data_IF_726984597556
#
_entry.id   IF_726984597556
#
_cell.length_a   1.000
_cell.length_b   1.000
_cell.length_c   1.000
_cell.angle_alpha   90.00
_cell.angle_beta   90.00
_cell.angle_gamma   90.00
#
_symmetry.space_group_name_H-M   'P 1'
#
loop_
_entity.id
_entity.type
_entity.pdbx_description
1 polymer ?
#
# COMPACT_ATOMS: atom_id res chain seq x y z
N UNK A 1 1.66 13.96 16.09
CA UNK A 1 2.85 15.05 15.83
C UNK A 1 3.97 14.31 15.06
N UNK A 2 4.65 13.98 14.18
CA UNK A 2 6.11 12.88 13.96
C UNK A 2 6.81 13.46 14.84
N UNK A 3 7.84 12.89 14.73
CA UNK A 3 9.85 13.34 15.30
C UNK A 3 9.99 13.71 14.37
N UNK A 4 11.43 14.24 14.06
CA UNK A 4 11.86 15.22 13.72
C UNK A 4 13.04 13.96 12.81
N UNK A 5 13.15 12.80 13.39
CA UNK A 5 13.89 11.65 13.20
C UNK A 5 13.49 10.54 13.67
N UNK A 6 13.56 9.63 12.20
CA UNK A 6 12.58 7.96 13.09
C UNK A 6 13.49 7.23 12.35
N UNK A 7 13.56 5.93 12.53
CA UNK A 7 14.44 4.89 12.34
C UNK A 7 12.89 3.80 11.39
N UNK A 8 13.62 3.22 10.46
CA UNK A 8 12.80 2.47 9.29
C UNK A 8 11.65 1.77 9.96
N UNK A 9 12.21 1.11 11.03
CA UNK A 9 11.60 0.01 12.14
C UNK A 9 10.08 0.80 12.58
N UNK A 10 10.35 2.07 13.37
CA UNK A 10 9.39 3.63 13.83
C UNK A 10 8.32 3.97 12.69
N UNK A 11 8.88 4.12 11.50
CA UNK A 11 8.18 4.27 10.05
C UNK A 11 7.16 2.88 9.64
N UNK A 12 8.29 1.76 9.55
CA UNK A 12 7.12 0.33 9.71
C UNK A 12 5.91 0.37 11.02
N UNK A 13 6.13 0.59 12.02
CA UNK A 13 5.31 0.69 12.92
C UNK A 13 4.11 1.93 12.86
N UNK A 14 4.50 2.87 12.70
CA UNK A 14 3.24 3.78 11.81
C UNK A 14 2.56 4.13 10.81
N UNK A 15 3.38 3.12 10.18
CA UNK A 15 2.04 2.91 8.17
C UNK A 15 2.22 1.42 8.37
N UNK A 16 1.93 0.26 9.03
CA UNK A 16 1.78 -0.70 9.00
C UNK A 16 2.57 -1.61 8.22
N UNK A 17 3.29 -0.83 7.22
CA UNK A 17 4.19 -1.76 6.26
C UNK A 17 5.59 -2.17 6.80
N UNK A 18 6.15 -3.07 5.76
CA UNK A 18 7.15 -3.43 6.46
C UNK A 18 8.66 -2.61 6.31
N UNK A 19 9.51 -3.04 6.81
CA UNK A 19 11.40 -2.18 7.18
C UNK A 19 11.31 -2.70 5.46
N UNK A 20 11.13 -3.43 4.61
CA UNK A 20 11.68 -3.48 3.93
C UNK A 20 11.31 -2.37 2.75
N UNK A 21 10.00 -1.94 2.71
CA UNK A 21 9.25 -1.63 1.80
C UNK A 21 9.57 0.13 2.43
N UNK A 22 9.66 0.64 3.79
CA UNK A 22 10.57 1.99 3.90
C UNK A 22 12.04 1.95 3.46
N UNK A 23 12.73 0.90 3.53
CA UNK A 23 14.24 0.99 3.00
C UNK A 23 14.31 1.66 1.32
N UNK A 24 13.22 0.42 0.69
CA UNK A 24 12.75 0.95 -0.75
C UNK A 24 12.36 2.68 -1.00
N UNK A 25 11.42 2.44 -0.34
CA UNK A 25 11.07 4.30 -0.27
C UNK A 25 12.60 5.18 -0.07
N UNK A 26 13.21 5.19 0.79
CA UNK A 26 14.09 5.63 1.59
C UNK A 26 15.38 5.68 0.32
N UNK A 27 15.06 4.91 -0.80
CA UNK A 27 16.39 4.82 -1.97
C UNK A 27 15.50 5.07 -2.64
N UNK A 28 14.40 4.72 -3.44
CA UNK A 28 13.89 5.66 -4.40
C UNK A 28 13.50 6.85 -4.23
N UNK A 29 12.73 7.25 -3.29
CA UNK A 29 12.65 8.87 -3.11
C UNK A 29 13.80 9.60 -2.60
N UNK A 30 14.81 9.00 -2.61
CA UNK A 30 16.38 9.95 -2.36
C UNK A 30 15.93 10.53 -0.81
N UNK A 31 15.46 9.64 0.03
CA UNK A 31 15.32 10.36 1.75
C UNK A 31 16.27 10.73 2.09
N UNK A 32 16.74 11.95 2.83
CA UNK A 32 17.75 12.14 3.38
C UNK A 32 17.71 11.19 5.21
N UNK A 33 19.37 10.70 5.29
CA UNK A 33 19.20 9.65 6.32
C UNK A 33 20.75 9.92 7.16
N UNK A 34 20.40 10.54 8.37
CA UNK A 34 21.85 10.45 9.26
C UNK A 34 22.17 9.18 9.82
N UNK A 35 23.49 8.65 10.41
CA UNK A 35 23.78 7.68 10.96
C UNK A 35 23.16 7.71 12.03
N UNK A 36 22.81 6.42 12.98
CA UNK A 36 22.20 6.71 14.22
C UNK A 36 23.48 6.33 15.31
N UNK A 37 23.49 7.21 16.42
CA UNK A 37 24.32 7.41 17.32
C UNK A 37 24.38 6.58 17.91
N UNK A 38 25.21 5.65 18.73
CA UNK A 38 25.86 4.51 19.60
C UNK A 38 25.16 3.34 18.71
N UNK A 39 25.22 3.14 17.72
CA UNK A 39 25.18 1.91 16.87
C UNK A 39 27.27 1.64 16.42
N UNK A 40 27.35 0.35 16.78
CA UNK A 40 28.40 -0.33 16.36
C UNK A 40 28.49 -0.61 15.32
N UNK A 41 29.70 0.15 14.15
CA UNK A 41 29.25 -0.08 12.90
C UNK A 41 28.55 0.58 12.05
N UNK A 42 28.11 1.43 12.50
CA UNK A 42 27.36 3.05 11.83
C UNK A 42 26.16 2.56 10.77
N UNK A 43 26.56 0.68 10.94
CA UNK A 43 25.14 0.62 9.87
C UNK A 43 23.90 0.92 10.07
N UNK A 44 23.12 1.54 11.22
CA UNK A 44 22.00 2.23 11.45
C UNK A 44 21.31 3.36 10.84
N UNK A 45 20.75 3.93 10.49
CA UNK A 45 20.69 5.52 9.72
C UNK A 45 18.99 5.90 10.51
N UNK A 46 19.16 6.77 10.52
CA UNK A 46 17.72 7.54 10.88
C UNK A 46 17.18 8.47 9.59
N UNK A 47 15.70 8.23 9.15
CA UNK A 47 15.42 9.32 8.07
C UNK A 47 14.63 10.35 8.58
N UNK A 48 15.28 11.67 8.18
CA UNK A 48 14.71 12.98 8.36
C UNK A 48 13.67 12.82 7.75
N UNK A 49 12.40 13.32 9.00
CA UNK A 49 11.14 13.08 8.29
C UNK A 49 10.02 14.87 7.90
N UNK A 50 11.12 15.21 6.63
CA UNK A 50 10.51 16.19 6.43
C UNK A 50 9.02 16.24 5.84
N UNK A 51 8.39 17.65 5.24
CA UNK A 51 7.30 17.30 4.94
C UNK A 51 6.98 16.29 3.50
N UNK A 52 7.89 16.35 2.75
CA UNK A 52 7.59 15.27 1.49
C UNK A 52 7.28 13.31 2.48
N UNK A 53 8.54 13.25 3.04
CA UNK A 53 8.14 11.96 3.96
C UNK A 53 6.84 12.22 4.86
N UNK A 54 6.35 13.46 5.74
CA UNK A 54 4.79 13.37 6.16
C UNK A 54 4.05 12.97 5.39
N UNK A 55 4.42 14.05 4.28
CA UNK A 55 3.29 13.70 3.03
C UNK A 55 2.98 12.18 2.63
N UNK A 56 4.46 11.58 2.55
CA UNK A 56 4.42 9.81 2.19
C UNK A 56 4.01 8.95 3.04
N UNK A 57 4.14 9.00 4.78
CA UNK A 57 3.53 8.89 5.28
C UNK A 57 1.95 8.68 5.47
N UNK A 58 1.38 9.75 5.51
CA UNK A 58 -0.35 10.35 5.75
C UNK A 58 -0.65 9.59 4.58
N UNK A 59 -0.37 9.58 3.06
CA UNK A 59 -0.60 8.83 1.78
C UNK A 59 -1.18 7.15 2.45
N UNK A 60 0.00 6.88 2.77
CA UNK A 60 0.07 5.55 3.43
C UNK A 60 -0.13 5.03 4.33
N UNK A 61 -0.80 6.00 5.51
CA UNK A 61 -1.40 5.71 7.23
C UNK A 61 -2.60 4.62 6.09
N UNK A 62 -2.45 3.37 6.03
CA UNK A 62 -3.86 2.35 6.17
C UNK A 62 -4.36 2.89 7.54
N UNK A 63 -5.88 2.80 6.99
CA UNK A 63 -6.41 2.92 8.67
C UNK A 63 -6.53 1.88 9.72
N UNK A 64 -5.87 2.05 10.70
CA UNK A 64 -5.48 0.83 11.72
C UNK A 64 -6.96 -0.19 11.98
N UNK A 65 -6.70 -1.18 11.04
CA UNK A 65 -7.41 -2.35 10.87
C UNK A 65 -7.94 -3.13 10.07
N UNK A 66 -6.69 -2.66 9.10
CA UNK A 66 -6.37 -3.74 7.78
C UNK A 66 -5.13 -4.62 8.10
N UNK A 67 -5.48 -5.64 9.23
CA UNK A 67 -4.43 -6.75 9.58
C UNK A 67 -4.21 -7.04 8.30
N UNK A 68 -3.03 -7.55 7.53
CA UNK A 68 -2.20 -8.27 6.91
C UNK A 68 -3.14 -8.32 5.58
N UNK A 69 -2.55 -7.73 4.21
CA UNK A 69 -2.75 -7.78 3.30
C UNK A 69 -1.97 -9.44 2.61
N UNK A 70 -3.61 -10.03 2.54
CA UNK A 70 -3.51 -11.65 2.30
C UNK A 70 -2.44 -11.75 1.54
N UNK A 71 -1.05 -12.13 1.92
CA UNK A 71 -0.14 -12.79 1.30
C UNK A 71 -0.69 -13.56 0.04
N UNK A 72 -0.51 -12.91 -1.05
CA UNK A 72 -1.28 -13.68 -2.11
C UNK A 72 -0.18 -14.99 -2.41
N UNK A 73 0.35 -15.60 -1.91
CA UNK A 73 0.16 -17.21 -1.59
C UNK A 73 -0.71 -17.49 -2.68
N UNK A 74 -0.40 -18.16 -4.00
CA UNK A 74 -1.44 -18.48 -4.96
C UNK A 74 -2.70 -19.02 -4.92
N UNK A 75 -3.22 -19.13 -3.97
CA UNK A 75 -4.57 -19.87 -3.76
C UNK A 75 -5.37 -19.03 -2.74
N UNK A 76 -5.22 -18.01 -2.64
CA UNK A 76 -6.59 -16.80 -2.10
C UNK A 76 -7.56 -17.00 -2.44
N UNK A 77 -8.90 -17.38 -2.29
CA UNK A 77 -10.26 -17.60 -3.06
C UNK A 77 -10.28 -16.14 -3.58
N UNK A 78 -10.95 -16.38 -4.91
CA UNK A 78 -11.23 -15.50 -5.87
C UNK A 78 -12.23 -14.01 -5.18
N UNK A 79 -13.01 -14.76 -4.19
CA UNK A 79 -13.90 -13.47 -3.30
C UNK A 79 -13.25 -12.87 -2.50
N UNK A 80 -12.28 -13.51 -1.93
CA UNK A 80 -11.00 -12.43 -1.02
C UNK A 80 -10.13 -11.55 -2.19
N UNK A 81 -10.00 -12.11 -3.48
CA UNK A 81 -9.40 -11.11 -4.15
C UNK A 81 -10.10 -9.90 -5.03
N UNK A 82 -11.60 -10.44 -4.80
CA UNK A 82 -12.35 -9.47 -4.99
C UNK A 82 -12.98 -8.41 -4.44
N UNK A 83 -12.64 -9.12 -2.96
CA UNK A 83 -12.75 -7.55 -2.15
C UNK A 83 -11.61 -6.84 -1.86
N UNK A 84 -10.73 -7.68 -2.09
CA UNK A 84 -9.54 -6.67 -1.71
C UNK A 84 -8.91 -5.73 -3.10
N UNK A 85 -9.32 -6.18 -4.15
CA UNK A 85 -9.39 -4.90 -4.88
C UNK A 85 -10.50 -3.81 -5.20
N UNK A 86 -11.48 -4.14 -4.65
CA UNK A 86 -12.76 -2.97 -3.97
C UNK A 86 -11.97 -2.34 -3.18
N UNK A 87 -11.15 -2.14 -2.12
CA UNK A 87 -11.18 -1.63 -1.18
C UNK A 87 -9.86 -1.01 -1.72
N UNK A 88 -9.16 -1.86 -2.26
CA UNK A 88 -8.16 -0.58 -3.40
C UNK A 88 -8.27 0.58 -4.17
N UNK A 89 -9.55 0.48 -4.71
CA UNK A 89 -10.06 1.43 -5.65
C UNK A 89 -10.11 2.96 -4.85
N UNK A 90 -10.41 3.55 -5.25
CA UNK A 90 -10.68 5.37 -4.84
C UNK A 90 -12.64 5.19 -5.15
N UNK A 91 -12.94 6.52 -4.51
CA UNK A 91 -14.61 6.09 -4.55
C UNK A 91 -15.06 6.76 -5.81
N UNK A 92 -14.40 7.13 -6.71
CA UNK A 92 -14.59 7.60 -7.93
C UNK A 92 -14.58 6.08 -8.74
N UNK A 93 -13.51 5.33 -8.87
CA UNK A 93 -13.69 3.91 -9.48
C UNK A 93 -14.63 2.85 -8.82
N UNK A 94 -14.83 2.84 -7.69
CA UNK A 94 -16.03 2.00 -6.80
C UNK A 94 -17.29 2.26 -7.62
N UNK A 95 -17.23 3.92 -7.79
CA UNK A 95 -18.78 4.09 -8.42
C UNK A 95 -18.73 3.90 -10.09
N UNK A 96 -17.85 4.19 -10.89
CA UNK A 96 -17.33 3.52 -11.81
C UNK A 96 -17.65 1.69 -12.23
N UNK A 97 -17.22 1.61 -11.64
CA UNK A 97 -17.09 -0.16 -11.70
C UNK A 97 -18.56 -0.74 -11.18
N UNK A 98 -19.31 0.18 -10.10
CA UNK A 98 -20.34 -0.32 -9.98
C UNK A 98 -21.51 -0.06 -11.05
N UNK A 99 -21.31 1.40 -11.23
CA UNK A 99 -22.36 1.57 -12.40
C UNK A 99 -21.71 0.35 -13.53
N UNK A 100 -20.79 -0.21 -14.02
CA UNK A 100 -20.65 -0.69 -14.97
C UNK A 100 -20.99 -2.71 -14.79
N UNK A 101 -20.78 -2.50 -13.65
CA UNK A 101 -21.84 -4.14 -13.46
C UNK A 101 -23.17 -3.81 -13.53
N UNK A 102 -23.60 -2.56 -12.96
CA UNK A 102 -25.04 -2.44 -13.09
C UNK A 102 -25.52 -2.52 -14.72
N UNK A 103 -24.74 -1.93 -15.76
CA UNK A 103 -25.27 -1.59 -16.76
C UNK A 103 -24.70 -2.64 -17.61
N UNK A 104 -23.64 -3.42 -17.83
CA UNK A 104 -23.32 -4.46 -18.46
C UNK A 104 -23.60 -5.99 -17.98
N UNK A 105 -24.12 -5.74 -16.50
CA UNK A 105 -24.06 -7.00 -15.54
C UNK A 105 -23.05 -8.26 -15.78
N UNK A 106 -23.01 -9.14 -14.59
CA UNK A 106 -22.01 -9.98 -14.75
C UNK A 106 -21.74 -10.90 -16.36
N UNK A 107 -22.53 -11.33 -17.32
CA UNK A 107 -22.40 -11.33 -18.37
C UNK A 107 -21.64 -10.36 -19.17
N UNK A 108 -22.04 -9.36 -19.38
CA UNK A 108 -21.28 -8.79 -20.28
C UNK A 108 -20.31 -8.09 -19.78
N UNK A 109 -19.29 -7.97 -18.82
CA UNK A 109 -18.45 -8.12 -17.65
C UNK A 109 -17.37 -9.11 -18.03
N UNK A 110 -17.64 -10.50 -17.85
CA UNK A 110 -16.89 -11.23 -18.33
C UNK A 110 -16.70 -11.54 -19.77
N UNK A 111 -17.54 -11.09 -20.20
CA UNK A 111 -17.72 -10.80 -21.99
C UNK A 111 -16.41 -9.77 -22.42
N UNK A 112 -16.49 -8.45 -21.91
CA UNK A 112 -15.60 -7.64 -22.01
C UNK A 112 -14.05 -7.83 -21.20
N UNK A 113 -14.04 -8.84 -20.27
CA UNK A 113 -12.48 -9.36 -20.05
C UNK A 113 -12.52 -10.48 -20.87
N UNK A 114 -13.07 -11.15 -21.73
CA UNK A 114 -12.82 -12.07 -22.96
C UNK A 114 -12.83 -13.41 -21.89
N UNK A 115 -13.23 -13.11 -20.66
CA UNK A 115 -13.15 -14.79 -20.11
C UNK A 115 -14.69 -15.88 -20.38
N UNK A 116 -15.85 -14.76 -20.76
CA UNK A 116 -16.68 -15.50 -21.38
C UNK A 116 -17.00 -15.42 -22.91
N UNK A 117 -17.22 -16.25 -23.70
CA UNK A 117 -17.56 -16.28 -25.38
C UNK A 117 -18.49 -15.16 -25.53
N UNK A 118 -19.11 -14.88 -26.46
CA UNK A 118 -20.03 -13.86 -27.00
C UNK A 118 -21.10 -15.17 -27.73
N UNK A 119 -21.92 -15.60 -27.26
CA UNK A 119 -22.83 -16.24 -28.00
C UNK A 119 -23.88 -15.93 -29.09
#
# INVERSE_FOLDING_TARGET
MFKERMTPDELARLTGYSRQTINKWVRKEGWTTSPKPGVQGGKARLVHVNEQVREYIRNAERPEGQGEAPALSGDAPLEVLLVTLAKEMTPVEQKQFTSLLLREGIIGLLQGLGIRDSK
#
